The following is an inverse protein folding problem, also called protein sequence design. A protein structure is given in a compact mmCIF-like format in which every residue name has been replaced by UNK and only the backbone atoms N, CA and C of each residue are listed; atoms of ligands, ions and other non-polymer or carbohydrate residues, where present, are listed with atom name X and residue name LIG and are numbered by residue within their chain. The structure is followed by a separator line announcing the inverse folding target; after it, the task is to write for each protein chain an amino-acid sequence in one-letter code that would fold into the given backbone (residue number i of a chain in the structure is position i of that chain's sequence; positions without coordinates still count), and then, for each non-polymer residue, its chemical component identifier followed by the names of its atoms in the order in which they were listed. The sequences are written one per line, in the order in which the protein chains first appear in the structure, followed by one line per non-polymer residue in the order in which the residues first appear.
data_IF_927673438141
#
_entry.id   IF_927673438141
#
_cell.length_a   1.000
_cell.length_b   1.000
_cell.length_c   1.000
_cell.angle_alpha   90.00
_cell.angle_beta   90.00
_cell.angle_gamma   90.00
#
_symmetry.space_group_name_H-M   'P 1'
#
loop_
_entity.id
_entity.type
_entity.pdbx_description
1 polymer ?
#
# COMPACT_ATOMS: atom_id res chain seq x y z
N UNK A 1 7.58 22.57 17.93
CA UNK A 1 8.22 22.04 16.72
C UNK A 1 7.75 20.40 16.49
N UNK A 2 6.94 19.67 16.02
CA UNK A 2 6.48 18.12 16.09
C UNK A 2 7.34 17.92 15.08
N UNK A 3 8.35 17.08 15.03
CA UNK A 3 9.00 16.16 14.09
C UNK A 3 7.78 15.22 13.36
N UNK A 4 7.62 15.77 12.44
CA UNK A 4 6.37 14.82 11.82
C UNK A 4 7.48 13.99 11.02
N UNK A 5 7.88 12.73 11.59
CA UNK A 5 8.32 11.59 11.15
C UNK A 5 8.00 10.62 9.83
N UNK A 6 8.27 11.65 8.75
CA UNK A 6 7.68 10.98 7.18
C UNK A 6 8.79 10.00 6.88
N UNK A 7 8.09 8.65 7.60
CA UNK A 7 8.79 7.61 7.51
C UNK A 7 8.45 7.96 5.55
N UNK A 8 9.70 7.67 4.86
CA UNK A 8 9.93 7.58 3.34
C UNK A 8 8.91 6.22 3.25
N UNK A 9 7.59 6.34 2.66
CA UNK A 9 6.99 5.49 1.56
C UNK A 9 7.67 4.75 0.57
N UNK A 10 8.38 3.98 0.79
CA UNK A 10 8.89 2.82 -0.46
C UNK A 10 7.74 2.73 -1.22
N UNK A 11 6.67 2.63 -1.06
CA UNK A 11 5.41 2.10 -1.84
C UNK A 11 4.95 3.28 -2.59
N UNK A 12 5.15 3.64 -3.74
CA UNK A 12 4.44 4.98 -4.46
C UNK A 12 3.08 4.80 -5.25
N UNK A 13 2.89 3.30 -5.63
CA UNK A 13 1.75 2.87 -6.19
C UNK A 13 0.85 2.01 -5.34
N UNK A 14 -0.45 1.73 -5.61
CA UNK A 14 -1.00 0.71 -5.36
C UNK A 14 -0.90 -0.60 -5.83
N UNK A 15 -1.01 -1.95 -5.02
CA UNK A 15 -0.83 -3.03 -6.07
C UNK A 15 -1.67 -3.21 -6.43
N UNK A 16 -3.54 -3.30 -6.30
CA UNK A 16 -4.37 -3.31 -7.06
C UNK A 16 -4.76 -2.87 -7.86
N UNK A 17 -4.17 -1.01 -8.19
CA UNK A 17 -4.88 -0.37 -9.14
C UNK A 17 -3.21 0.62 -9.56
N UNK A 18 -2.70 -0.13 -10.36
CA UNK A 18 -1.08 0.41 -10.93
C UNK A 18 -0.95 1.76 -11.07
N UNK A 19 -1.99 2.53 -11.82
CA UNK A 19 -2.50 3.70 -12.30
C UNK A 19 -2.59 4.63 -11.00
N UNK A 20 -2.97 4.46 -9.68
CA UNK A 20 -3.22 5.28 -8.45
C UNK A 20 -2.30 5.09 -8.00
N UNK A 21 -1.90 6.76 -7.55
CA UNK A 21 -0.64 6.50 -6.14
C UNK A 21 -1.66 6.56 -4.72
N UNK A 22 -0.03 6.08 -3.96
CA UNK A 22 -0.53 5.84 -3.00
C UNK A 22 -0.17 6.74 -1.56
N UNK A 23 -0.64 7.39 -0.55
CA UNK A 23 -0.61 8.48 0.28
C UNK A 23 -0.55 7.48 1.51
N UNK A 24 0.34 8.13 2.44
CA UNK A 24 0.23 7.66 3.88
C UNK A 24 -0.70 8.05 4.31
N UNK A 25 -1.58 8.49 3.92
CA UNK A 25 -2.68 9.16 4.90
C UNK A 25 -3.92 8.15 4.00
N UNK A 26 -3.64 7.18 3.11
CA UNK A 26 -4.47 5.68 2.52
C UNK A 26 -4.35 4.96 3.80
N UNK A 27 -5.71 3.99 3.31
CA UNK A 27 -5.79 2.98 4.07
C UNK A 27 -4.11 1.73 3.82
N UNK A 28 -3.32 1.67 4.90
CA UNK A 28 -2.34 0.68 4.76
C UNK A 28 -3.08 -0.83 5.34
N UNK A 29 -2.46 -1.84 5.01
CA UNK A 29 -2.52 -3.02 5.71
C UNK A 29 -1.10 -3.75 5.67
N UNK A 30 -0.76 -4.62 6.54
CA UNK A 30 0.27 -5.13 6.87
C UNK A 30 0.58 -6.67 6.62
N UNK A 31 0.86 -6.53 5.01
CA UNK A 31 0.92 -8.07 4.29
C UNK A 31 2.46 -8.45 4.63
N UNK A 32 2.70 -9.81 5.11
CA UNK A 32 4.10 -10.36 5.33
C UNK A 32 5.11 -9.51 5.29
N UNK A 33 4.49 -9.11 7.00
CA UNK A 33 5.80 -8.36 7.71
C UNK A 33 6.20 -7.46 6.56
N UNK A 34 5.68 -6.86 5.49
CA UNK A 34 5.43 -5.66 5.25
C UNK A 34 4.40 -4.47 4.41
N UNK A 35 4.49 -3.27 5.10
CA UNK A 35 3.50 -2.11 5.48
C UNK A 35 2.95 -2.29 3.75
N UNK A 36 1.96 -2.28 3.52
CA UNK A 36 1.38 -2.00 1.88
C UNK A 36 0.13 -1.13 1.88
N UNK A 37 0.12 0.10 1.04
CA UNK A 37 -1.24 1.42 0.97
C UNK A 37 -1.68 0.96 0.07
N UNK A 38 -2.85 1.44 -0.22
CA UNK A 38 -3.72 1.01 -0.55
C UNK A 38 -4.81 2.43 -0.98
N UNK A 39 -4.98 2.67 -2.69
CA UNK A 39 -5.73 4.37 -2.52
C UNK A 39 -6.89 3.96 -2.30
N UNK A 40 -7.85 2.89 -1.59
CA UNK A 40 -9.14 2.69 -1.67
C UNK A 40 -9.63 1.50 -0.85
N UNK A 41 -10.40 1.88 0.23
CA UNK A 41 -10.61 0.15 0.87
C UNK A 41 -11.50 -0.98 -0.01
N UNK A 42 -12.05 -0.78 -1.04
CA UNK A 42 -12.27 -1.59 -2.27
C UNK A 42 -10.69 -2.41 -2.94
N UNK A 43 -9.73 -1.79 -2.84
CA UNK A 43 -8.22 -2.31 -3.08
C UNK A 43 -7.61 -3.45 -1.88
N UNK A 44 -8.02 -2.94 -0.55
CA UNK A 44 -7.65 -3.60 0.62
C UNK A 44 -8.10 -4.61 0.29
N UNK A 45 -9.89 -4.94 0.01
CA UNK A 45 -10.64 -5.82 0.24
C UNK A 45 -9.94 -7.20 -0.92
N UNK A 46 -9.76 -6.30 -2.48
CA UNK A 46 -9.35 -7.12 -3.99
C UNK A 46 -7.71 -7.75 -3.45
N UNK A 47 -6.99 -7.13 -2.47
CA UNK A 47 -6.15 -7.41 -2.06
C UNK A 47 -6.03 -8.65 -1.14
N UNK A 48 -6.25 -8.77 0.35
CA UNK A 48 -6.62 -9.72 0.80
C UNK A 48 -7.13 -10.90 0.22
N UNK A 49 -8.22 -10.57 -0.80
CA UNK A 49 -8.91 -11.97 -1.88
C UNK A 49 -7.75 -12.77 -2.68
N UNK A 50 -6.92 -12.03 -2.90
CA UNK A 50 -5.86 -12.54 -3.60
C UNK A 50 -4.51 -11.80 -3.71
N UNK A 51 -3.90 -12.10 -2.20
CA UNK A 51 -2.54 -11.24 -1.87
C UNK A 51 -1.20 -11.46 -3.00
N UNK A 52 -1.34 -12.93 -3.02
CA UNK A 52 -0.05 -13.56 -3.82
C UNK A 52 -0.13 -12.95 -5.24
N UNK A 53 -1.61 -12.76 -6.17
CA UNK A 53 -1.24 -11.91 -7.58
C UNK A 53 -0.84 -10.35 -7.52
N UNK A 54 -1.35 -9.68 -5.90
CA UNK A 54 -1.20 -7.95 -6.13
C UNK A 54 0.77 -7.94 -5.27
N UNK A 55 1.10 -8.85 -4.43
CA UNK A 55 2.10 -8.67 -3.98
C UNK A 55 3.22 -9.15 -5.18
N UNK A 56 3.42 -9.16 -6.53
CA UNK A 56 4.13 -8.83 -7.74
C UNK A 56 4.17 -7.36 -7.83
N UNK A 57 3.14 -6.96 -7.35
CA UNK A 57 3.04 -5.19 -7.91
C UNK A 57 3.79 -4.64 -6.96
N UNK A 58 4.25 -4.81 -5.69
CA UNK A 58 5.30 -4.32 -4.54
C UNK A 58 6.22 -4.36 -4.92
N UNK A 59 6.51 -2.86 -4.37
CA UNK A 59 8.40 -2.65 -4.77
C UNK A 59 9.02 -3.72 -4.03
N UNK A 60 9.92 -4.33 -4.15
CA UNK A 60 11.18 -5.30 -3.98
C UNK A 60 11.92 -4.93 -3.21
#
# INVERSE_FOLDING_TARGET
MASKDIKAMKQLFCPVYTDTRVHPKSPSMEVDGKKVYFSKTRAVTRFKANPAKYSKNLPK
#
